data_IF_682634119596
#
_entry.id   IF_682634119596
#
_cell.length_a   1.000
_cell.length_b   1.000
_cell.length_c   1.000
_cell.angle_alpha   90.00
_cell.angle_beta   90.00
_cell.angle_gamma   90.00
#
_symmetry.space_group_name_H-M   'P 1'
#
loop_
_entity.id
_entity.type
_entity.pdbx_description
1 polymer ?
#
# COMPACT_ATOMS: atom_id res chain seq x y z
N UNK A 1 -22.55 -4.10 5.57
CA UNK A 1 -22.71 -2.45 5.06
C UNK A 1 -21.34 -2.03 4.34
N UNK A 2 -21.15 -1.99 3.29
CA UNK A 2 -20.55 -0.54 2.95
C UNK A 2 -20.90 0.73 2.63
N UNK A 3 -20.00 1.12 3.82
CA UNK A 3 -20.13 2.99 4.37
C UNK A 3 -20.00 3.43 2.99
N UNK A 4 -21.34 4.12 2.40
CA UNK A 4 -21.55 5.01 1.33
C UNK A 4 -20.14 6.12 1.23
N UNK A 5 -19.26 6.16 0.65
CA UNK A 5 -18.32 6.98 0.63
C UNK A 5 -18.29 8.37 -0.66
N UNK A 6 -18.53 9.35 0.22
CA UNK A 6 -19.27 10.28 -0.72
C UNK A 6 -17.88 10.96 -1.78
N UNK A 7 -18.60 11.60 -2.89
CA UNK A 7 -18.12 11.76 -4.10
C UNK A 7 -16.92 12.67 -3.88
N UNK A 8 -16.16 12.70 -4.04
CA UNK A 8 -14.53 13.02 -3.82
C UNK A 8 -14.59 14.35 -4.00
N UNK A 9 -14.46 15.19 -3.51
CA UNK A 9 -13.64 16.78 -3.36
C UNK A 9 -12.68 16.20 -1.92
N UNK A 10 -11.54 16.08 -2.50
CA UNK A 10 -10.42 16.13 -1.68
C UNK A 10 -10.00 14.21 -1.47
N UNK A 11 -10.00 13.57 -1.94
CA UNK A 11 -9.50 12.11 -1.63
C UNK A 11 -8.05 12.29 -1.85
N UNK A 12 -7.58 12.86 -2.75
CA UNK A 12 -6.07 12.76 -2.85
C UNK A 12 -5.64 13.15 -1.89
N UNK A 13 -6.57 15.02 -1.39
CA UNK A 13 -6.07 15.89 -0.29
C UNK A 13 -5.58 15.28 1.12
N UNK A 14 -6.86 14.43 1.45
CA UNK A 14 -7.04 13.89 2.37
C UNK A 14 -5.95 12.54 2.65
N UNK A 15 -5.67 11.23 1.85
CA UNK A 15 -4.46 11.33 1.72
C UNK A 15 -3.09 11.26 1.62
N UNK A 16 -2.87 12.27 0.92
CA UNK A 16 -1.90 13.05 1.08
C UNK A 16 -1.36 14.17 2.65
N UNK A 17 -2.65 14.24 3.12
CA UNK A 17 -2.49 14.80 4.58
C UNK A 17 -2.45 13.74 5.69
N UNK A 18 -2.92 12.48 5.33
CA UNK A 18 -2.86 11.49 6.09
C UNK A 18 -1.08 10.56 5.84
N UNK A 19 -0.75 10.34 4.97
CA UNK A 19 0.66 9.86 4.32
C UNK A 19 1.99 11.26 4.98
N UNK A 20 1.46 12.03 5.66
CA UNK A 20 2.36 13.70 5.79
C UNK A 20 2.28 13.13 7.60
N UNK A 21 1.27 12.83 8.03
CA UNK A 21 0.86 13.19 9.67
C UNK A 21 1.40 11.46 9.79
N UNK A 22 1.20 10.33 9.26
CA UNK A 22 2.00 9.04 9.78
C UNK A 22 3.67 9.23 9.59
N UNK A 23 4.32 9.85 8.33
CA UNK A 23 5.53 9.85 9.02
C UNK A 23 5.99 11.43 9.39
N UNK A 24 5.38 12.01 9.76
CA UNK A 24 6.15 12.98 10.98
C UNK A 24 6.18 12.22 11.87
N UNK A 25 5.22 11.41 12.56
CA UNK A 25 4.95 11.01 13.50
C UNK A 25 5.47 9.66 13.89
N UNK A 26 6.21 9.40 12.75
CA UNK A 26 7.03 7.88 12.70
C UNK A 26 8.29 8.18 13.70
N UNK A 27 8.34 7.12 14.24
CA UNK A 27 9.79 7.25 15.30
C UNK A 27 10.89 7.27 14.78
N UNK A 28 11.66 7.96 15.23
CA UNK A 28 13.40 7.85 14.78
C UNK A 28 14.13 7.39 16.23
N UNK A 29 14.76 7.13 16.57
CA UNK A 29 15.65 7.73 17.42
C UNK A 29 16.36 8.28 18.36
N UNK A 30 16.55 8.59 19.72
CA UNK A 30 16.96 9.44 20.35
C UNK A 30 18.39 10.30 20.01
N UNK A 31 19.05 9.54 19.34
CA UNK A 31 20.26 10.12 19.00
C UNK A 31 20.50 11.71 19.39
N UNK A 32 21.42 11.86 19.79
CA UNK A 32 21.88 13.48 20.22
C UNK A 32 22.46 13.96 18.45
N UNK A 33 23.21 13.19 17.67
CA UNK A 33 23.26 13.31 16.32
C UNK A 33 22.48 12.59 15.56
N UNK A 34 21.34 14.13 15.16
CA UNK A 34 20.41 13.95 14.14
C UNK A 34 20.44 13.44 12.91
N UNK A 35 21.41 13.05 12.42
CA UNK A 35 22.44 12.01 11.46
C UNK A 35 21.34 11.20 10.40
N UNK A 36 21.31 11.28 9.26
CA UNK A 36 20.26 10.54 8.44
C UNK A 36 21.62 9.46 8.00
N UNK A 37 21.26 8.35 8.72
CA UNK A 37 22.61 7.40 8.30
C UNK A 37 21.84 6.21 8.60
N UNK A 38 21.96 5.15 7.21
CA UNK A 38 21.39 3.62 7.56
C UNK A 38 22.45 2.78 8.94
N UNK A 39 21.59 2.41 9.52
CA UNK A 39 22.41 1.46 10.76
C UNK A 39 20.68 1.06 11.29
N UNK A 40 21.04 -0.53 10.65
CA UNK A 40 19.44 -0.96 11.24
C UNK A 40 19.85 -1.50 12.71
N UNK A 41 20.26 -1.35 12.99
CA UNK A 41 20.65 -2.21 14.32
C UNK A 41 20.40 -0.85 15.51
N UNK A 42 21.12 0.48 15.59
CA UNK A 42 20.70 1.03 16.28
C UNK A 42 20.02 2.16 15.84
N UNK A 43 19.69 2.42 14.50
CA UNK A 43 19.08 3.28 13.98
C UNK A 43 17.93 2.80 13.28
N UNK A 44 16.99 1.94 13.46
CA UNK A 44 16.07 1.11 12.71
C UNK A 44 14.89 1.56 12.33
N UNK A 45 14.23 3.08 12.88
CA UNK A 45 13.24 4.10 11.95
C UNK A 45 14.17 4.48 11.50
N UNK A 46 14.99 4.90 11.07
CA UNK A 46 15.64 6.15 10.28
C UNK A 46 16.06 5.13 8.87
N UNK A 47 16.53 4.23 9.33
CA UNK A 47 16.96 2.66 8.19
C UNK A 47 15.34 2.41 7.36
N UNK A 48 14.47 2.17 8.43
CA UNK A 48 13.47 1.90 7.73
C UNK A 48 12.98 3.03 6.70
N UNK A 49 13.01 4.09 7.15
CA UNK A 49 12.57 5.90 6.32
C UNK A 49 13.49 5.80 5.42
N UNK A 50 14.61 5.33 5.18
CA UNK A 50 15.73 5.41 3.85
C UNK A 50 15.18 4.48 3.11
N UNK A 51 14.64 3.20 3.48
CA UNK A 51 14.78 1.96 2.48
C UNK A 51 13.28 2.25 2.14
N UNK A 52 12.29 3.01 2.28
CA UNK A 52 11.43 3.75 1.81
C UNK A 52 11.44 4.65 0.63
N UNK A 53 12.64 5.50 1.15
CA UNK A 53 13.13 6.67 0.08
C UNK A 53 13.55 6.26 -0.79
N UNK A 54 14.61 5.04 -0.73
CA UNK A 54 15.25 4.48 -1.88
C UNK A 54 13.82 3.99 -2.71
N UNK A 55 13.34 3.10 -2.18
CA UNK A 55 12.50 2.57 -2.96
C UNK A 55 11.56 3.41 -4.13
N UNK A 56 11.73 4.52 -3.94
CA UNK A 56 10.69 5.45 -4.97
C UNK A 56 11.57 6.74 -5.59
N UNK A 57 12.82 6.49 -4.90
CA UNK A 57 13.64 7.82 -6.07
C UNK A 57 14.94 7.00 -6.30
N UNK A 58 14.94 5.66 -6.17
CA UNK A 58 16.02 4.69 -6.66
C UNK A 58 17.33 5.00 -6.12
N UNK A 59 17.56 6.01 -4.95
CA UNK A 59 19.13 6.35 -4.54
C UNK A 59 19.58 5.28 -3.67
N UNK A 60 20.28 5.22 -3.52
CA UNK A 60 21.49 4.30 -2.44
C UNK A 60 21.34 5.36 -1.36
N UNK A 61 22.04 4.37 -0.42
CA UNK A 61 21.98 4.44 1.28
C UNK A 61 23.11 5.80 1.67
N UNK A 62 23.90 5.49 0.38
CA UNK A 62 25.11 6.51 0.47
C UNK A 62 24.27 8.23 -0.08
N UNK A 63 23.84 7.69 -1.18
CA UNK A 63 23.48 9.22 -1.33
C UNK A 63 22.20 9.61 -1.01
N UNK A 64 21.34 9.09 -0.27
CA UNK A 64 20.20 9.41 0.79
C UNK A 64 20.96 10.26 1.58
N UNK A 65 21.90 9.87 2.64
CA UNK A 65 22.97 10.45 3.55
C UNK A 65 23.21 11.49 3.32
N UNK A 66 23.90 11.88 2.26
CA UNK A 66 24.48 13.13 2.10
C UNK A 66 23.25 14.16 1.27
N UNK A 67 22.24 13.76 0.72
CA UNK A 67 21.50 14.35 0.60
C UNK A 67 20.69 15.05 1.83
N UNK A 68 20.91 14.83 2.88
CA UNK A 68 20.17 14.76 4.28
C UNK A 68 21.41 15.40 5.26
N UNK A 69 22.57 15.18 4.81
CA UNK A 69 23.50 15.82 5.71
C UNK A 69 23.79 17.28 6.18
N UNK A 70 23.46 17.54 7.57
CA UNK A 70 22.82 18.80 8.03
C UNK A 70 21.88 18.84 8.40
N UNK A 71 20.68 17.94 7.89
CA UNK A 71 19.56 18.30 7.77
C UNK A 71 18.45 17.32 9.14
N UNK A 72 17.88 18.20 9.85
CA UNK A 72 17.09 17.57 10.84
C UNK A 72 16.27 16.41 10.50
N UNK A 73 16.03 15.47 11.15
CA UNK A 73 14.71 13.90 10.80
C UNK A 73 13.62 14.62 10.34
N UNK A 74 13.05 15.97 10.67
CA UNK A 74 11.69 16.63 10.13
C UNK A 74 11.75 16.64 8.86
N UNK A 75 13.25 17.43 8.22
CA UNK A 75 12.87 17.82 7.11
C UNK A 75 13.31 16.45 6.34
N UNK A 76 13.36 15.19 6.92
CA UNK A 76 13.98 14.47 6.10
C UNK A 76 12.36 13.08 6.30
N UNK A 77 11.75 13.55 7.28
CA UNK A 77 10.16 12.26 7.00
C UNK A 77 9.64 13.37 6.09
N UNK A 78 9.51 14.80 6.00
CA UNK A 78 9.16 15.39 5.01
C UNK A 78 8.79 14.68 3.24
N UNK A 79 10.44 14.70 3.44
CA UNK A 79 11.04 14.32 2.17
C UNK A 79 10.52 13.25 1.77
N UNK A 80 10.60 12.21 2.78
CA UNK A 80 9.90 11.09 2.38
C UNK A 80 8.44 10.20 2.33
N UNK A 81 7.98 11.49 2.94
CA UNK A 81 6.22 11.91 3.00
C UNK A 81 5.85 12.24 1.94
N UNK A 82 6.45 13.44 1.12
CA UNK A 82 6.10 14.07 -0.33
C UNK A 82 6.37 13.02 -1.55
N UNK A 83 7.88 12.48 -1.86
CA UNK A 83 7.74 11.02 -2.61
C UNK A 83 7.27 10.22 -2.11
N UNK A 84 6.44 9.64 -1.01
CA UNK A 84 5.79 8.67 -1.07
C UNK A 84 4.23 8.88 -1.46
N UNK A 85 3.80 10.70 -0.94
CA UNK A 85 2.55 10.68 -1.59
C UNK A 85 2.61 10.92 -2.97
N UNK A 86 3.66 11.50 -4.23
CA UNK A 86 3.54 11.46 -5.38
C UNK A 86 3.14 10.27 -5.63
N UNK A 87 4.42 9.52 -5.20
CA UNK A 87 4.04 7.76 -6.21
C UNK A 87 2.85 7.44 -5.87
N UNK A 88 2.17 7.75 -4.82
CA UNK A 88 0.69 7.19 -4.65
C UNK A 88 -0.46 7.56 -5.44
N UNK A 89 0.03 8.58 -5.92
CA UNK A 89 -0.80 9.73 -6.13
C UNK A 89 -1.87 9.00 -7.62
N UNK A 90 -1.14 8.31 -8.74
CA UNK A 90 -1.26 7.51 -9.82
C UNK A 90 -2.12 6.20 -9.02
N UNK A 91 -1.76 5.73 -8.78
CA UNK A 91 -2.42 4.63 -7.81
C UNK A 91 -3.69 4.87 -7.44
N UNK A 92 -3.76 6.18 -6.57
CA UNK A 92 -5.52 6.59 -6.13
C UNK A 92 -6.19 7.36 -7.00
N UNK A 93 -5.88 7.75 -7.84
CA UNK A 93 -6.66 7.99 -9.14
C UNK A 93 -7.30 7.24 -10.04
N UNK A 94 -6.68 5.73 -10.02
CA UNK A 94 -6.99 4.76 -10.66
C UNK A 94 -7.86 3.74 -9.85
N UNK A 95 -7.58 3.93 -8.85
CA UNK A 95 -8.53 2.78 -7.42
C UNK A 95 -9.79 4.51 -7.67
N UNK A 96 -10.18 5.43 -7.40
CA UNK A 96 -11.29 6.33 -7.14
C UNK A 96 -11.71 6.29 -9.11
N UNK A 97 -11.24 6.24 -9.74
CA UNK A 97 -11.72 5.86 -11.35
C UNK A 97 -12.80 4.54 -11.17
N UNK A 98 -11.70 3.39 -10.80
CA UNK A 98 -12.48 1.86 -11.06
C UNK A 98 -13.69 2.09 -9.52
N UNK A 99 -13.43 2.49 -8.78
CA UNK A 99 -14.50 2.76 -7.48
C UNK A 99 -15.91 3.41 -8.01
N UNK A 100 -15.63 4.36 -8.88
CA UNK A 100 -16.72 5.02 -9.30
C UNK A 100 -17.92 4.11 -10.21
N UNK A 101 -17.00 3.33 -10.98
CA UNK A 101 -17.78 2.27 -11.95
C UNK A 101 -18.43 1.23 -11.41
N UNK A 102 -19.03 0.60 -10.82
CA UNK A 102 -19.75 0.04 -10.08
C UNK A 102 -20.45 -1.32 -10.34
N UNK A 103 -20.76 -0.77 -11.69
CA UNK A 103 -21.14 -1.95 -12.61
C UNK A 103 -19.70 -2.60 -13.16
N UNK A 104 -18.33 -2.09 -13.80
CA UNK A 104 -17.71 -2.58 -13.60
C UNK A 104 -17.03 -3.51 -12.65
N UNK A 105 -16.88 -3.25 -11.59
CA UNK A 105 -16.62 -3.76 -10.10
C UNK A 105 -17.39 -4.99 -9.92
N UNK A 106 -18.97 -4.93 -9.96
CA UNK A 106 -19.92 -6.17 -10.02
C UNK A 106 -19.22 -7.11 -11.06
N UNK A 107 -19.54 -6.79 -12.27
CA UNK A 107 -18.91 -7.70 -13.38
C UNK A 107 -17.36 -8.35 -13.55
N UNK A 108 -16.38 -7.59 -13.14
CA UNK A 108 -15.12 -8.31 -12.39
C UNK A 108 -15.15 -9.54 -11.08
N UNK A 109 -16.03 -9.05 -10.56
CA UNK A 109 -16.43 -9.98 -9.22
C UNK A 109 -17.07 -11.24 -9.63
N UNK A 110 -18.28 -10.94 -10.44
CA UNK A 110 -18.92 -12.27 -11.18
C UNK A 110 -18.53 -13.41 -11.83
N UNK A 111 -17.35 -12.26 -13.02
CA UNK A 111 -16.41 -13.31 -13.59
C UNK A 111 -15.83 -14.10 -13.16
N UNK A 112 -14.94 -13.53 -11.71
CA UNK A 112 -14.27 -14.01 -10.90
C UNK A 112 -14.37 -15.39 -10.29
N UNK A 113 -15.49 -15.03 -9.40
CA UNK A 113 -16.77 -15.88 -9.06
C UNK A 113 -16.97 -17.29 -9.89
N UNK A 114 -17.74 -17.14 -10.82
CA UNK A 114 -18.07 -17.94 -11.84
C UNK A 114 -16.74 -19.13 -12.04
N UNK A 115 -15.69 -18.35 -12.36
CA UNK A 115 -14.31 -18.94 -12.84
C UNK A 115 -13.80 -19.82 -11.91
N UNK A 116 -13.61 -19.18 -10.68
CA UNK A 116 -13.31 -20.18 -9.33
C UNK A 116 -14.48 -20.82 -9.22
N UNK A 117 -15.73 -21.03 -9.32
CA UNK A 117 -16.82 -22.12 -8.93
C UNK A 117 -16.55 -23.18 -9.90
N UNK A 118 -16.58 -23.11 -11.33
CA UNK A 118 -16.15 -23.49 -12.13
C UNK A 118 -15.17 -25.04 -11.90
N UNK A 119 -13.72 -24.27 -11.86
CA UNK A 119 -12.99 -24.79 -10.86
C UNK A 119 -13.21 -25.96 -9.92
N UNK A 120 -13.76 -25.37 -8.83
CA UNK A 120 -13.72 -25.62 -7.43
C UNK A 120 -15.07 -26.82 -7.53
N UNK A 121 -16.28 -26.54 -8.79
CA UNK A 121 -17.05 -28.18 -8.58
C UNK A 121 -16.47 -29.14 -9.79
N UNK A 122 -15.72 -28.81 -10.62
CA UNK A 122 -15.26 -29.93 -11.15
C UNK A 122 -14.45 -31.11 -10.20
N UNK A 123 -13.50 -30.22 -9.02
CA UNK A 123 -12.70 -30.90 -8.09
C UNK A 123 -13.81 -31.67 -7.23
N UNK A 124 -14.49 -31.05 -6.79
CA UNK A 124 -15.54 -31.35 -6.06
C UNK A 124 -16.42 -32.29 -6.22
N UNK A 125 -16.94 -32.76 -7.68
CA UNK A 125 -17.81 -33.82 -8.02
C UNK A 125 -16.91 -34.95 -8.26
N UNK A 126 -15.75 -34.72 -8.42
CA UNK A 126 -14.86 -35.67 -8.72
C UNK A 126 -14.60 -36.35 -7.01
N UNK A 127 -14.43 -35.67 -6.59
CA UNK A 127 -14.34 -36.62 -4.78
C UNK A 127 -15.48 -36.78 -4.52
N UNK A 128 -16.76 -35.93 -4.55
CA UNK A 128 -18.09 -36.97 -4.53
C UNK A 128 -18.32 -38.56 -5.06
N UNK A 129 -17.83 -38.38 -6.50
CA UNK A 129 -17.95 -40.02 -7.16
C UNK A 129 -16.71 -40.92 -6.65
N UNK A 130 -15.94 -40.42 -5.80
CA UNK A 130 -14.88 -41.19 -5.46
C UNK A 130 -14.97 -41.62 -4.05
N UNK A 131 -15.95 -40.88 -3.34
CA UNK A 131 -16.32 -41.34 -1.60
C UNK A 131 -17.75 -42.07 -2.17
N UNK A 132 -18.55 -41.84 -3.08
CA UNK A 132 -20.00 -42.16 -3.11
C UNK A 132 -20.87 -41.54 -2.53
N UNK A 133 -20.65 -40.22 -2.62
CA UNK A 133 -21.39 -39.59 -2.32
C UNK A 133 -22.41 -38.82 -3.12
N UNK A 134 -23.80 -38.66 -3.36
CA UNK A 134 -24.77 -38.94 -3.91
C UNK A 134 -24.73 -37.00 -4.33
N UNK A 135 -25.00 -36.42 -5.55
CA UNK A 135 -25.03 -35.45 -6.08
C UNK A 135 -26.27 -35.35 -6.36
N UNK A 136 -27.07 -34.33 -5.35
CA UNK A 136 -28.17 -33.47 -5.90
C UNK A 136 -27.88 -32.75 -6.67
N UNK A 137 -28.74 -33.09 -8.10
CA UNK A 137 -29.02 -31.96 -8.87
C UNK A 137 -29.53 -30.86 -8.62
N UNK A 138 -29.05 -29.21 -8.85
CA UNK A 138 -29.57 -28.20 -8.61
C UNK A 138 -30.38 -27.56 -9.67
#
# INVERSE_FOLDING_TARGET
>A
GIRDVAPSRGLGDVYKRQIMRKFKRAITDSDTERCVRFDPENKPGVSNLMCIYSTFTGKSNDEIAAEFEGKGYGDFKLAVAEVTADALAPVQAEYGRILADKAYVDEVLKNGAERASRLANRTVSKVYRKVGLLQLDK
#
